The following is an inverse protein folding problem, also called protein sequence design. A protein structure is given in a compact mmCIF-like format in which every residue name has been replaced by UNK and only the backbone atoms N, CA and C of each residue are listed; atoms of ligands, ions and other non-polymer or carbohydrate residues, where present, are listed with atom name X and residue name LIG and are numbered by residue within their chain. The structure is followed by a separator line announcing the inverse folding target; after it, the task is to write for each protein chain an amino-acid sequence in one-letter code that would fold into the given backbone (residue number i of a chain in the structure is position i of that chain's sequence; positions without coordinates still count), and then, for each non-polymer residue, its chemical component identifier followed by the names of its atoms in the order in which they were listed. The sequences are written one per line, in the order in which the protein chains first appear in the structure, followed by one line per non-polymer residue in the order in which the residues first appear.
data_IF_186631071190
#
_entry.id   IF_186631071190
#
_cell.length_a   1.000
_cell.length_b   1.000
_cell.length_c   1.000
_cell.angle_alpha   90.00
_cell.angle_beta   90.00
_cell.angle_gamma   90.00
#
_symmetry.space_group_name_H-M   'P 1'
#
loop_
_entity.id
_entity.type
_entity.pdbx_description
1 polymer ?
#
# COMPACT_ATOMS: atom_id res chain seq x y z
N UNK A 1 12.15 -18.99 5.08
CA UNK A 1 12.61 -19.43 3.58
C UNK A 1 11.75 -18.98 2.86
N UNK A 2 12.40 -18.22 1.99
CA UNK A 2 11.77 -17.32 0.84
C UNK A 2 10.08 -18.14 -0.03
N UNK A 3 9.25 -17.33 -0.34
CA UNK A 3 8.38 -17.91 -0.73
C UNK A 3 8.09 -16.95 -2.02
N UNK A 4 8.54 -17.23 -3.40
CA UNK A 4 8.80 -16.30 -4.03
C UNK A 4 6.62 -16.72 -4.87
N UNK A 5 5.73 -17.06 -4.51
CA UNK A 5 4.59 -17.32 -4.86
C UNK A 5 3.69 -16.40 -3.90
N UNK A 6 4.07 -16.10 -2.51
CA UNK A 6 3.39 -14.51 -1.60
C UNK A 6 3.75 -13.64 -2.45
N UNK A 7 4.86 -13.45 -2.72
CA UNK A 7 5.63 -11.84 -3.12
C UNK A 7 4.92 -11.70 -4.49
N UNK A 8 4.68 -12.65 -5.37
CA UNK A 8 3.91 -12.25 -6.30
C UNK A 8 2.76 -12.45 -6.55
N UNK A 9 2.04 -12.76 -5.49
CA UNK A 9 0.64 -12.93 -5.26
C UNK A 9 0.49 -11.54 -4.71
N UNK A 10 1.34 -11.06 -3.58
CA UNK A 10 1.06 -9.63 -2.69
C UNK A 10 0.90 -8.74 -3.67
N UNK A 11 2.08 -8.76 -4.52
CA UNK A 11 2.27 -7.57 -5.48
C UNK A 11 0.85 -7.32 -6.14
N UNK A 12 0.19 -8.64 -7.23
CA UNK A 12 -0.58 -8.27 -7.86
C UNK A 12 -1.74 -7.60 -6.74
N UNK A 13 -1.99 -7.88 -5.34
CA UNK A 13 -2.87 -7.58 -4.52
C UNK A 13 -2.41 -5.90 -4.28
N UNK A 14 -2.11 -5.56 -4.28
CA UNK A 14 -0.92 -4.12 -4.07
C UNK A 14 -1.64 -3.59 -5.24
N UNK A 15 -1.36 -3.94 -6.36
CA UNK A 15 -1.25 -3.49 -7.60
C UNK A 15 -3.41 -2.87 -7.66
N UNK A 16 -3.87 -3.86 -7.75
CA UNK A 16 -5.41 -3.91 -7.85
C UNK A 16 -5.82 -2.97 -6.79
N UNK A 17 -5.55 -3.38 -5.36
CA UNK A 17 -5.63 -2.32 -4.12
C UNK A 17 -5.81 -0.84 -4.36
N UNK A 18 -4.26 -0.30 -5.16
CA UNK A 18 -4.04 0.96 -5.74
C UNK A 18 -4.90 1.62 -6.46
N UNK A 19 -5.06 0.51 -8.11
CA UNK A 19 -6.21 0.84 -8.53
C UNK A 19 -7.55 1.29 -8.17
N UNK A 20 -8.30 0.12 -7.72
CA UNK A 20 -9.54 0.28 -6.87
C UNK A 20 -9.31 1.74 -6.01
N UNK A 21 -8.64 1.99 -4.65
CA UNK A 21 -8.75 3.42 -4.31
C UNK A 21 -8.36 4.60 -4.72
N UNK A 22 -7.82 4.64 -5.95
CA UNK A 22 -7.80 5.49 -7.15
C UNK A 22 -8.78 5.79 -7.58
N UNK A 23 -9.67 4.95 -8.26
CA UNK A 23 -10.84 4.93 -8.50
C UNK A 23 -11.82 5.72 -7.58
N UNK A 24 -12.19 4.74 -6.19
CA UNK A 24 -12.85 5.29 -4.86
C UNK A 24 -12.43 6.65 -4.51
N UNK A 25 -11.16 7.47 -4.92
CA UNK A 25 -11.00 8.66 -4.24
C UNK A 25 -11.02 9.92 -5.51
N UNK A 26 -11.07 9.26 -7.04
CA UNK A 26 -11.71 9.98 -8.30
C UNK A 26 -13.15 10.59 -7.98
N UNK A 27 -13.32 11.69 -8.05
CA UNK A 27 -15.02 12.44 -7.71
C UNK A 27 -15.75 12.43 -9.27
N UNK A 28 -15.67 11.04 -9.52
CA UNK A 28 -16.49 11.05 -10.60
C UNK A 28 -18.17 10.86 -10.30
N UNK A 29 -19.18 12.03 -10.86
CA UNK A 29 -20.01 12.41 -10.91
C UNK A 29 -21.36 10.79 -11.39
N UNK A 30 -20.63 9.82 -11.60
CA UNK A 30 -21.26 8.13 -11.61
C UNK A 30 -21.21 7.38 -10.19
N UNK A 31 -20.00 7.80 -9.64
CA UNK A 31 -20.06 7.19 -8.51
C UNK A 31 -20.53 7.78 -7.07
N UNK A 32 -21.12 7.27 -6.10
CA UNK A 32 -22.20 7.85 -4.83
C UNK A 32 -20.81 7.95 -4.10
N UNK A 33 -21.17 8.63 -3.17
CA UNK A 33 -20.27 8.44 -1.43
C UNK A 33 -20.05 7.55 -0.91
N UNK A 34 -20.95 6.58 -0.99
CA UNK A 34 -21.09 5.38 -0.88
C UNK A 34 -19.57 4.33 -1.64
N UNK A 35 -20.16 3.98 -2.44
CA UNK A 35 -19.30 3.25 -3.65
C UNK A 35 -17.98 3.98 -3.19
N UNK A 36 -17.92 5.61 -3.28
CA UNK A 36 -16.29 5.69 -3.00
C UNK A 36 -15.15 5.08 -2.28
N UNK A 37 -16.12 5.35 -0.93
CA UNK A 37 -15.87 4.75 0.39
C UNK A 37 -15.96 3.41 0.29
N UNK A 38 -16.14 2.55 -0.36
CA UNK A 38 -16.71 1.13 -0.63
C UNK A 38 -15.27 0.62 -0.85
N UNK A 39 -15.06 1.39 -2.31
CA UNK A 39 -13.62 1.10 -3.25
C UNK A 39 -12.41 1.65 -2.42
N UNK A 40 -12.69 2.53 -1.92
CA UNK A 40 -11.37 2.97 -0.57
C UNK A 40 -11.16 1.85 0.43
N UNK A 41 -11.93 1.13 1.01
CA UNK A 41 -11.89 0.18 1.96
C UNK A 41 -11.23 -0.66 1.23
N UNK A 42 -12.02 -1.53 0.16
CA UNK A 42 -11.31 -2.53 -0.66
C UNK A 42 -10.01 -2.22 -1.13
N UNK A 43 -9.78 -1.29 -1.29
CA UNK A 43 -8.53 -0.69 -2.18
C UNK A 43 -7.53 -0.91 -1.04
N UNK A 44 -7.38 -0.55 -0.10
CA UNK A 44 -6.79 -0.70 1.55
C UNK A 44 -6.18 -1.65 2.06
N UNK A 45 -7.79 -2.68 1.87
CA UNK A 45 -7.85 -4.01 1.98
C UNK A 45 -6.39 -4.80 1.36
N UNK A 46 -6.61 -4.63 0.13
CA UNK A 46 -6.49 -5.81 -0.81
C UNK A 46 -4.44 -4.88 -0.26
N UNK A 47 -4.52 -3.78 -0.42
CA UNK A 47 -2.90 -3.25 -0.61
C UNK A 47 -2.43 -3.87 1.10
N UNK A 48 -3.00 -3.66 1.84
CA UNK A 48 -2.49 -4.11 3.11
C UNK A 48 -2.34 -5.80 3.47
N UNK A 49 -3.02 -6.70 2.69
CA UNK A 49 -2.92 -7.55 2.87
C UNK A 49 -2.05 -8.13 2.09
N UNK A 50 -1.87 -7.67 0.90
CA UNK A 50 -0.71 -7.43 -0.80
C UNK A 50 0.64 -6.98 -0.16
N UNK A 51 1.02 -5.98 0.46
CA UNK A 51 2.05 -6.05 1.60
C UNK A 51 2.50 -6.83 2.30
N UNK A 52 1.34 -7.13 3.25
CA UNK A 52 2.09 -8.33 4.36
C UNK A 52 2.70 -9.34 3.73
N UNK A 53 1.41 -10.28 2.44
CA UNK A 53 2.36 -11.34 1.94
C UNK A 53 3.78 -11.13 0.77
N UNK A 54 3.54 -9.79 0.45
CA UNK A 54 5.28 -9.79 0.21
C UNK A 54 6.28 -10.03 1.19
N UNK A 55 6.13 -9.02 2.57
CA UNK A 55 7.05 -9.13 3.39
C UNK A 55 6.80 -10.59 4.06
N UNK A 56 6.38 -11.37 4.42
CA UNK A 56 5.82 -12.77 4.76
C UNK A 56 6.42 -14.08 3.99
N UNK A 57 6.78 -13.53 3.02
CA UNK A 57 6.97 -14.13 1.57
C UNK A 57 9.09 -14.41 1.38
N UNK A 58 9.46 -13.02 1.81
CA UNK A 58 11.04 -12.64 1.65
C UNK A 58 11.35 -13.80 3.25
N UNK A 59 12.19 -14.29 3.44
CA UNK A 59 12.99 -15.25 4.11
C UNK A 59 14.16 -14.08 4.74
N UNK A 60 14.63 -13.65 4.00
CA UNK A 60 15.68 -12.58 5.16
C UNK A 60 14.87 -11.22 5.51
N UNK A 61 16.11 -10.06 6.63
CA UNK A 61 15.48 -8.94 6.75
C UNK A 61 16.25 -7.89 5.80
N UNK A 62 15.37 -7.55 5.32
CA UNK A 62 15.60 -6.16 3.60
C UNK A 62 14.97 -5.28 4.45
N UNK A 63 15.25 -3.51 3.53
CA UNK A 63 14.70 -2.69 3.63
C UNK A 63 13.06 -2.95 2.63
N UNK A 64 13.22 -3.93 1.74
CA UNK A 64 11.87 -4.14 1.31
C UNK A 64 10.65 -4.43 2.09
N UNK A 65 11.06 -6.12 2.83
CA UNK A 65 10.51 -6.41 3.75
C UNK A 65 9.55 -5.28 5.10
N UNK A 66 10.71 -4.32 5.67
CA UNK A 66 10.12 -3.60 6.24
C UNK A 66 9.63 -2.46 5.93
N UNK A 67 10.06 -2.03 4.47
CA UNK A 67 8.99 -0.87 3.59
C UNK A 67 7.63 -1.56 3.45
N UNK A 68 7.58 -3.09 3.23
CA UNK A 68 6.08 -3.58 3.03
C UNK A 68 5.28 -3.86 4.31
N UNK A 69 5.83 -3.79 5.74
CA UNK A 69 5.23 -4.25 6.49
C UNK A 69 4.80 -2.47 7.40
N UNK A 70 5.76 -1.25 6.69
CA UNK A 70 5.15 -0.26 7.62
C UNK A 70 3.91 0.01 6.27
N UNK A 71 3.83 -0.36 5.32
CA UNK A 71 2.49 0.02 4.16
C UNK A 71 1.69 -0.79 4.42
N UNK A 72 1.90 -1.73 5.04
CA UNK A 72 0.48 -2.90 5.21
C UNK A 72 -0.16 -1.80 7.03
N UNK A 73 0.81 -1.47 7.77
CA UNK A 73 0.71 -0.42 8.77
C UNK A 73 -0.45 1.00 8.65
N UNK A 74 0.61 1.71 7.26
CA UNK A 74 -0.36 2.65 6.70
C UNK A 74 -1.38 2.20 6.51
N UNK A 75 -1.88 1.17 5.24
CA UNK A 75 -3.17 0.68 5.23
C UNK A 75 -4.27 0.80 6.19
N UNK A 76 -4.13 0.09 7.53
CA UNK A 76 -4.66 -0.62 8.10
C UNK A 76 -5.16 0.40 9.16
N UNK A 77 -4.64 1.61 9.43
CA UNK A 77 -4.43 3.02 9.89
C UNK A 77 -5.62 3.80 8.78
N UNK A 78 -5.11 3.58 7.30
CA UNK A 78 -6.70 4.32 6.86
C UNK A 78 -8.07 3.89 7.26
N UNK A 79 -7.78 2.07 6.60
CA UNK A 79 -9.16 1.80 7.48
C UNK A 79 -9.91 1.73 8.55
N UNK A 80 -8.62 1.87 9.55
CA UNK A 80 -9.26 2.38 10.84
C UNK A 80 -10.59 3.65 11.11
N UNK A 81 -9.81 4.60 10.16
CA UNK A 81 -10.59 5.78 10.07
C UNK A 81 -11.75 6.36 8.90
N UNK A 82 -11.71 4.68 7.87
CA UNK A 82 -12.76 4.66 7.42
C UNK A 82 -13.98 3.50 7.83
N UNK A 83 -13.09 2.55 8.84
CA UNK A 83 -15.02 1.66 9.04
C UNK A 83 -15.30 1.82 10.16
N UNK A 84 -14.36 2.94 11.07
CA UNK A 84 -14.44 3.11 12.47
C UNK A 84 -15.51 4.54 12.65
N UNK A 85 -16.48 4.64 13.24
CA UNK A 85 -17.68 5.66 13.52
C UNK A 85 -16.36 6.26 14.17
N UNK A 86 -15.64 7.38 14.03
CA UNK A 86 -15.08 8.61 14.86
C UNK A 86 -15.95 10.00 14.20
N UNK A 87 -15.44 11.01 14.75
CA UNK A 87 -15.36 11.97 14.55
C UNK A 87 -14.85 12.37 13.22
N UNK A 88 -15.18 13.28 12.46
CA UNK A 88 -15.22 13.81 11.10
C UNK A 88 -13.29 14.44 10.68
N UNK A 89 -13.06 14.76 12.16
CA UNK A 89 -11.72 15.05 12.48
C UNK A 89 -10.58 14.26 12.45
N UNK A 90 -10.96 13.24 13.55
CA UNK A 90 -10.18 12.21 13.74
C UNK A 90 -10.49 11.09 12.25
N UNK A 91 -11.38 10.35 11.82
CA UNK A 91 -11.33 9.65 10.81
C UNK A 91 -10.15 10.79 9.36
N UNK A 92 -10.46 12.03 9.10
CA UNK A 92 -9.23 12.36 8.09
C UNK A 92 -7.95 12.28 8.96
N UNK A 93 -7.76 12.67 10.39
CA UNK A 93 -6.43 12.67 11.04
C UNK A 93 -5.83 11.14 10.83
N UNK A 94 -6.55 9.94 11.08
CA UNK A 94 -6.13 8.47 10.56
C UNK A 94 -6.03 8.47 8.95
N UNK A 95 -6.48 8.72 8.13
CA UNK A 95 -6.62 8.65 6.91
C UNK A 95 -5.21 9.21 6.29
N UNK A 96 -4.62 10.84 6.96
CA UNK A 96 -3.71 11.46 6.78
C UNK A 96 -2.69 10.68 7.24
N UNK A 97 -2.69 10.16 8.87
CA UNK A 97 -1.25 9.78 8.98
C UNK A 97 -0.95 7.84 8.31
N UNK A 98 -2.03 7.23 8.18
CA UNK A 98 -2.06 6.43 7.27
C UNK A 98 -1.15 6.31 5.96
N UNK A 99 -1.49 7.82 5.47
CA UNK A 99 -1.06 7.63 3.92
C UNK A 99 0.64 8.32 4.39
N UNK A 100 0.86 9.02 5.36
CA UNK A 100 1.88 8.89 5.44
C UNK A 100 2.88 8.27 5.91
N UNK A 101 2.31 7.27 6.74
CA UNK A 101 2.99 5.77 7.07
C UNK A 101 3.61 4.96 5.64
N UNK A 102 2.04 4.57 4.99
CA UNK A 102 2.74 4.43 3.51
C UNK A 102 3.87 4.91 2.63
N UNK A 103 4.07 6.33 2.37
CA UNK A 103 4.55 6.94 1.94
C UNK A 103 5.82 6.79 2.62
N UNK A 104 6.38 6.64 4.02
CA UNK A 104 7.43 5.73 4.34
C UNK A 104 7.90 5.09 3.96
N UNK A 105 6.87 3.39 3.73
CA UNK A 105 7.12 2.68 3.79
C UNK A 105 7.57 2.42 2.09
N UNK A 106 6.71 2.92 1.10
CA UNK A 106 7.22 2.72 -0.08
C UNK A 106 9.15 3.53 -0.31
N UNK A 107 9.43 4.51 0.53
CA UNK A 107 10.88 5.52 0.64
C UNK A 107 11.18 3.94 0.95
N UNK A 108 11.11 3.35 2.13
CA UNK A 108 11.86 2.25 2.91
C UNK A 108 11.99 1.21 1.82
N UNK A 109 11.26 0.87 1.17
CA UNK A 109 11.53 -0.73 0.12
C UNK A 109 12.28 -0.11 -0.68
N UNK A 110 12.02 1.04 -1.85
CA UNK A 110 13.52 1.86 -2.30
C UNK A 110 14.72 1.30 -1.96
N UNK A 111 15.18 1.57 -0.40
CA UNK A 111 16.58 1.52 -0.42
C UNK A 111 16.98 0.50 -0.27
N UNK A 112 16.58 -0.71 -0.02
CA UNK A 112 16.76 -2.00 -0.51
C UNK A 112 17.28 -2.34 -2.16
N UNK A 113 16.47 -1.83 -3.12
CA UNK A 113 16.06 -2.19 -4.21
C UNK A 113 17.54 -1.85 -4.72
N UNK A 114 18.01 -0.52 -4.37
CA UNK A 114 18.70 0.61 -4.86
C UNK A 114 20.21 -0.39 -4.85
N UNK A 115 20.43 -1.06 -3.49
CA UNK A 115 21.77 -2.04 -2.64
C UNK A 115 21.69 -3.31 -3.86
N UNK A 116 21.11 -3.46 -4.13
CA UNK A 116 21.02 -4.65 -5.19
C UNK A 116 20.34 -4.43 -7.07
N UNK A 117 20.95 -3.09 -7.24
CA UNK A 117 20.24 -2.36 -8.26
C UNK A 117 21.19 -3.13 -9.81
N UNK A 118 21.81 -4.13 -10.06
CA UNK A 118 22.21 -5.21 -11.09
C UNK A 118 21.22 -5.85 -12.20
N UNK A 119 19.93 -5.71 -12.13
CA UNK A 119 18.63 -6.14 -12.55
C UNK A 119 18.06 -5.06 -13.38
N UNK A 120 16.96 -5.81 -14.55
CA UNK A 120 16.01 -4.45 -14.94
C UNK A 120 14.97 -4.49 -14.09
N UNK A 121 14.41 -5.78 -13.52
CA UNK A 121 13.70 -5.89 -11.96
C UNK A 121 13.18 -4.91 -11.43
N UNK A 122 14.49 -4.85 -10.49
CA UNK A 122 15.16 -3.91 -9.58
C UNK A 122 14.18 -2.27 -10.09
N UNK A 123 14.36 -1.91 -11.18
CA UNK A 123 13.89 -1.17 -11.84
C UNK A 123 12.83 -0.55 -12.02
N UNK A 124 11.90 -1.59 -12.18
CA UNK A 124 10.15 -1.61 -11.91
C UNK A 124 10.02 -1.81 -10.48
N UNK A 125 10.23 -2.34 -10.03
CA UNK A 125 9.59 -1.90 -8.42
C UNK A 125 10.34 -0.91 -7.48
N UNK A 126 11.34 -0.53 -7.83
CA UNK A 126 11.67 1.03 -7.70
C UNK A 126 10.40 2.43 -8.26
N UNK A 127 9.84 1.91 -9.36
CA UNK A 127 9.36 3.01 -10.21
C UNK A 127 8.08 2.43 -9.48
N UNK A 128 7.73 1.59 -9.19
CA UNK A 128 5.96 1.14 -8.01
C UNK A 128 6.31 1.90 -6.87
N UNK A 129 7.43 1.91 -6.21
CA UNK A 129 7.45 1.81 -5.03
C UNK A 129 7.54 3.57 -5.01
N UNK A 130 8.42 4.35 -5.56
CA UNK A 130 7.95 6.04 -6.00
C UNK A 130 6.60 6.02 -6.40
N UNK A 131 5.91 5.61 -7.65
CA UNK A 131 4.77 5.62 -7.81
C UNK A 131 3.53 5.56 -6.37
N UNK A 132 3.88 4.65 -5.57
CA UNK A 132 3.19 4.43 -4.40
C UNK A 132 3.11 4.99 -3.46
N UNK A 133 4.78 5.81 -3.23
CA UNK A 133 5.31 6.88 -2.07
C UNK A 133 4.76 8.25 -2.71
N UNK A 134 4.81 8.64 -3.94
CA UNK A 134 3.96 9.77 -4.35
C UNK A 134 2.43 9.76 -4.67
N UNK A 135 2.04 8.75 -4.80
CA UNK A 135 0.18 8.75 -5.11
C UNK A 135 -0.54 8.58 -4.05
N UNK A 136 0.03 8.43 -2.24
CA UNK A 136 -0.46 8.28 -1.43
C UNK A 136 -0.74 10.00 -0.45
#
# INVERSE_FOLDING_TARGET
MDDPIKEIVGAWFVAVGTIIAAIGSTPLKRLNSELRKDLNVWGDVLQATGNGLEADGQGEISLELIGNEIQSIGNVTVLTGLIIEFEDETQKKLEIAGNWIQALGGVTSIGGEIEDSSNIDESYNIVGNVLQATGN
#
